data_IF_672243334838
#
_entry.id   IF_672243334838
#
_cell.length_a   1.000
_cell.length_b   1.000
_cell.length_c   1.000
_cell.angle_alpha   90.00
_cell.angle_beta   90.00
_cell.angle_gamma   90.00
#
_symmetry.space_group_name_H-M   'P 1'
#
loop_
_entity.id
_entity.type
_entity.pdbx_description
1 polymer ?
#
# COMPACT_ATOMS: atom_id res chain seq x y z
N UNK A 1 -20.94 1.66 -25.03
CA UNK A 1 -20.47 0.25 -24.93
C UNK A 1 -19.52 0.34 -23.88
N UNK A 2 -20.57 -0.80 -22.92
CA UNK A 2 -19.47 -0.77 -21.30
C UNK A 2 -18.55 -1.84 -21.89
N UNK A 3 -17.39 -1.52 -21.53
CA UNK A 3 -16.14 -2.41 -22.00
C UNK A 3 -16.27 -3.02 -20.28
N UNK A 4 -16.50 -3.70 -19.52
CA UNK A 4 -16.58 -4.19 -18.38
C UNK A 4 -14.98 -4.88 -18.30
N UNK A 5 -13.99 -4.03 -18.28
CA UNK A 5 -12.76 -4.75 -18.01
C UNK A 5 -12.92 -5.47 -16.62
N UNK A 6 -12.55 -6.60 -16.03
CA UNK A 6 -12.86 -7.05 -15.16
C UNK A 6 -11.83 -7.00 -14.07
N UNK A 7 -11.67 -6.04 -13.05
CA UNK A 7 -11.06 -6.14 -12.31
C UNK A 7 -10.36 -7.74 -12.13
N UNK A 8 -8.97 -7.95 -12.02
CA UNK A 8 -8.27 -9.10 -11.30
C UNK A 8 -8.30 -9.41 -10.43
N UNK A 9 -8.80 -10.51 -9.43
CA UNK A 9 -9.06 -11.08 -7.92
C UNK A 9 -7.65 -10.60 -7.18
N UNK A 10 -6.15 -10.78 -7.40
CA UNK A 10 -5.25 -10.01 -7.05
C UNK A 10 -5.63 -8.54 -6.62
N UNK A 11 -6.01 -7.53 -7.97
CA UNK A 11 -6.13 -5.83 -7.72
C UNK A 11 -7.43 -5.75 -6.97
N UNK A 12 -8.68 -6.88 -6.95
CA UNK A 12 -9.55 -6.85 -6.18
C UNK A 12 -9.27 -6.57 -4.10
N UNK A 13 -8.42 -7.23 -3.99
CA UNK A 13 -7.71 -7.43 -2.73
C UNK A 13 -7.16 -6.50 -2.29
N UNK A 14 -6.32 -5.64 -2.42
CA UNK A 14 -5.51 -4.13 -2.18
C UNK A 14 -6.17 -3.21 -2.39
N UNK A 15 -7.24 -3.44 -3.69
CA UNK A 15 -8.37 -2.34 -3.43
C UNK A 15 -9.37 -2.64 -2.13
N UNK A 16 -9.53 -4.03 -1.67
CA UNK A 16 -10.09 -3.22 -0.47
C UNK A 16 -9.62 -3.40 0.44
N UNK A 17 -8.35 -3.33 0.89
CA UNK A 17 -6.89 -3.14 1.71
C UNK A 17 -7.22 -1.68 2.06
N UNK A 18 -6.90 -0.79 0.29
CA UNK A 18 -6.68 0.08 0.75
C UNK A 18 -8.06 1.30 1.13
N UNK A 19 -9.31 0.92 0.77
CA UNK A 19 -10.72 1.26 0.80
C UNK A 19 -10.81 1.29 2.35
N UNK A 20 -10.28 0.07 3.24
CA UNK A 20 -10.51 -0.07 4.60
C UNK A 20 -10.14 0.86 5.28
N UNK A 21 -8.95 1.10 4.91
CA UNK A 21 -7.26 1.78 5.88
C UNK A 21 -8.09 3.55 5.56
N UNK A 22 -7.92 4.13 4.24
CA UNK A 22 -7.84 5.56 3.93
C UNK A 22 -8.86 5.97 4.38
N UNK A 23 -10.24 5.65 3.91
CA UNK A 23 -11.16 6.42 4.53
C UNK A 23 -11.53 7.55 3.42
N UNK A 24 -11.56 8.69 4.51
CA UNK A 24 -12.32 9.98 3.71
C UNK A 24 -10.59 10.46 3.11
N UNK A 25 -9.22 10.30 3.25
CA UNK A 25 -8.35 10.59 2.73
C UNK A 25 -8.44 10.23 1.22
N UNK A 26 -9.39 9.60 0.85
CA UNK A 26 -9.40 8.74 -0.90
C UNK A 26 -9.40 10.33 -1.43
N UNK A 27 -9.46 11.69 -1.03
CA UNK A 27 -9.89 12.87 -2.12
C UNK A 27 -8.20 13.22 -2.55
N UNK A 28 -7.41 12.76 -1.54
CA UNK A 28 -5.95 13.31 -1.86
C UNK A 28 -5.34 12.18 -2.35
N UNK A 29 -5.54 11.07 -2.32
CA UNK A 29 -5.16 10.10 -3.04
C UNK A 29 -5.49 10.19 -4.58
N UNK A 30 -6.71 10.64 -5.19
CA UNK A 30 -7.29 11.34 -6.24
C UNK A 30 -6.91 11.91 -6.94
N UNK A 31 -6.08 12.98 -6.30
CA UNK A 31 -5.41 14.59 -6.68
C UNK A 31 -4.02 13.57 -6.92
N UNK A 32 -3.60 12.65 -6.34
CA UNK A 32 -2.34 12.46 -6.45
C UNK A 32 -2.24 11.35 -7.97
N UNK A 33 -3.51 10.92 -8.21
CA UNK A 33 -3.87 10.07 -9.18
C UNK A 33 -4.28 10.77 -10.37
N UNK A 34 -4.18 11.64 -10.08
CA UNK A 34 -4.87 13.73 -11.37
C UNK A 34 -6.27 13.53 -11.68
N UNK A 35 -7.03 13.29 -10.68
CA UNK A 35 -8.33 13.20 -10.57
C UNK A 35 -8.87 14.83 -10.38
N UNK A 36 -9.02 15.51 -11.68
CA UNK A 36 -9.63 16.51 -11.73
C UNK A 36 -10.94 16.95 -9.99
N UNK A 37 -10.76 18.23 -9.89
CA UNK A 37 -11.64 18.71 -8.55
C UNK A 37 -13.40 18.02 -9.66
N UNK A 38 -13.73 18.16 -10.60
CA UNK A 38 -14.70 18.02 -11.12
C UNK A 38 -15.10 16.16 -11.15
N UNK A 39 -14.20 15.73 -11.13
CA UNK A 39 -14.72 14.05 -10.86
C UNK A 39 -14.60 13.61 -9.76
N UNK A 40 -13.92 14.21 -9.12
CA UNK A 40 -14.02 14.22 -7.46
C UNK A 40 -15.29 14.43 -6.61
N UNK A 41 -16.14 15.18 -7.49
CA UNK A 41 -17.46 16.31 -7.09
C UNK A 41 -18.07 14.81 -7.40
N UNK A 42 -18.24 14.41 -8.83
CA UNK A 42 -18.97 13.20 -9.50
C UNK A 42 -19.27 12.18 -8.48
N UNK A 43 -17.79 11.75 -7.98
CA UNK A 43 -17.81 10.68 -7.37
C UNK A 43 -18.26 10.80 -5.73
N UNK A 44 -17.79 11.89 -5.52
CA UNK A 44 -18.76 12.13 -3.93
C UNK A 44 -19.87 12.55 -4.28
N UNK A 45 -20.53 12.96 -5.08
CA UNK A 45 -22.04 13.06 -5.13
C UNK A 45 -22.96 11.51 -5.54
N UNK A 46 -22.34 10.68 -6.51
CA UNK A 46 -23.00 9.54 -6.61
C UNK A 46 -22.63 8.67 -5.51
N UNK A 47 -21.90 8.54 -4.45
CA UNK A 47 -21.84 7.94 -3.07
C UNK A 47 -21.80 8.57 -1.77
N UNK A 48 -22.96 9.81 -2.00
CA UNK A 48 -22.94 10.63 -1.03
C UNK A 48 -23.01 10.27 0.99
N UNK A 49 -23.62 8.82 0.98
CA UNK A 49 -23.36 8.25 2.43
C UNK A 49 -22.32 8.06 2.45
N UNK A 50 -21.29 6.93 1.56
CA UNK A 50 -20.41 6.02 1.75
C UNK A 50 -19.11 6.52 1.11
N UNK A 51 -18.34 6.83 2.51
CA UNK A 51 -16.45 7.09 2.23
C UNK A 51 -16.26 5.84 1.60
N UNK A 52 -16.31 4.90 1.26
CA UNK A 52 -15.70 3.83 1.23
C UNK A 52 -16.08 3.07 -0.26
N UNK A 53 -17.20 3.46 -0.34
CA UNK A 53 -17.74 3.57 -1.66
C UNK A 53 -17.19 4.77 -2.70
N UNK A 54 -17.14 5.30 -2.31
CA UNK A 54 -16.48 6.73 -2.58
C UNK A 54 -14.90 6.57 -3.16
N UNK A 55 -14.41 5.66 -2.08
CA UNK A 55 -13.11 5.48 -2.71
C UNK A 55 -12.69 4.21 -3.70
N UNK A 56 -13.66 3.07 -3.57
CA UNK A 56 -13.70 2.20 -4.88
C UNK A 56 -14.01 2.67 -5.80
N UNK A 57 -15.05 3.35 -6.21
CA UNK A 57 -15.44 3.73 -7.58
C UNK A 57 -13.98 4.69 -7.77
N UNK A 58 -13.63 5.49 -7.45
CA UNK A 58 -12.44 6.32 -7.76
C UNK A 58 -11.17 5.16 -8.07
N UNK A 59 -11.27 3.89 -7.12
CA UNK A 59 -10.13 3.00 -7.76
C UNK A 59 -10.54 2.37 -8.99
N UNK A 60 -11.65 1.93 -9.28
CA UNK A 60 -12.20 1.47 -10.32
C UNK A 60 -12.25 2.18 -11.43
N UNK A 61 -12.43 3.31 -10.91
CA UNK A 61 -12.33 4.41 -12.23
C UNK A 61 -10.99 4.66 -13.01
N UNK A 62 -9.62 4.74 -11.83
CA UNK A 62 -8.50 4.44 -12.26
C UNK A 62 -8.10 3.32 -12.99
N UNK A 63 -8.21 2.36 -12.50
CA UNK A 63 -8.36 1.13 -12.89
C UNK A 63 -8.80 0.96 -14.73
N UNK A 64 -10.00 1.13 -14.81
CA UNK A 64 -10.76 1.13 -15.85
C UNK A 64 -10.15 2.14 -17.17
N UNK A 65 -9.80 3.38 -16.48
CA UNK A 65 -9.11 4.53 -17.30
C UNK A 65 -7.30 4.18 -18.02
N UNK A 66 -6.66 3.52 -16.88
CA UNK A 66 -5.68 2.77 -17.35
C UNK A 66 -5.83 1.29 -17.94
N UNK A 67 -6.83 1.08 -17.57
CA UNK A 67 -7.25 -0.89 -18.42
C UNK A 67 -5.96 -1.86 -17.97
N UNK A 68 -4.83 -2.11 -19.05
CA UNK A 68 -3.87 -2.95 -19.37
C UNK A 68 -2.97 -2.20 -19.05
N UNK A 69 -2.58 -1.31 -18.68
CA UNK A 69 -1.03 -0.25 -18.30
C UNK A 69 -1.54 0.24 -16.67
N UNK A 70 -2.39 -0.66 -16.02
CA UNK A 70 -2.76 -0.21 -14.71
C UNK A 70 -1.48 -0.99 -13.61
N UNK A 71 -0.94 -0.40 -13.42
CA UNK A 71 0.48 -0.77 -12.42
C UNK A 71 0.24 -0.70 -10.63
N UNK A 72 0.41 -1.54 -10.01
CA UNK A 72 0.02 -1.91 -8.63
C UNK A 72 1.93 -0.99 -8.29
N UNK A 73 2.64 -1.00 -8.46
CA UNK A 73 3.86 0.07 -7.93
C UNK A 73 3.59 1.26 -8.37
N UNK A 74 2.77 1.65 -9.15
CA UNK A 74 2.30 3.24 -9.39
C UNK A 74 1.01 3.57 -8.41
N UNK A 75 0.33 2.73 -8.29
CA UNK A 75 -0.49 2.94 -6.80
C UNK A 75 0.22 3.38 -5.50
N UNK A 76 0.96 2.18 -5.49
CA UNK A 76 2.00 2.26 -4.08
C UNK A 76 2.48 3.96 -4.62
N UNK A 77 3.03 4.06 -5.26
CA UNK A 77 4.19 5.52 -5.17
C UNK A 77 3.05 6.50 -4.78
N UNK A 78 2.03 6.20 -5.59
CA UNK A 78 0.88 7.69 -5.37
C UNK A 78 0.04 7.41 -4.00
N UNK A 79 0.08 6.38 -3.46
CA UNK A 79 0.21 6.28 -1.42
C UNK A 79 1.04 6.57 -1.00
N UNK A 80 2.14 6.59 -1.46
CA UNK A 80 3.17 7.80 -0.35
C UNK A 80 3.16 8.98 -1.06
N UNK A 81 3.23 9.36 -2.08
CA UNK A 81 2.80 10.59 -1.90
C UNK A 81 1.36 11.44 -1.75
N UNK A 82 0.91 10.81 -0.99
CA UNK A 82 -0.42 10.89 -0.47
C UNK A 82 -0.48 11.04 0.65
N UNK A 83 0.87 10.67 1.55
CA UNK A 83 1.26 10.77 2.76
C UNK A 83 0.67 9.37 3.34
N UNK A 84 0.14 8.37 3.00
CA UNK A 84 -0.80 7.22 3.25
C UNK A 84 0.04 5.85 2.95
N UNK A 85 1.77 5.88 3.60
CA UNK A 85 2.87 5.10 3.42
C UNK A 85 2.43 4.20 4.30
N UNK A 86 1.54 3.62 5.57
CA UNK A 86 1.13 2.55 6.42
C UNK A 86 0.51 1.70 5.23
N UNK A 87 -0.40 2.63 4.69
CA UNK A 87 -0.97 1.63 3.41
C UNK A 87 -0.44 1.47 2.35
N UNK A 88 0.60 1.77 1.89
CA UNK A 88 1.65 1.41 0.85
C UNK A 88 2.20 0.10 1.07
N UNK A 89 2.77 0.29 2.51
CA UNK A 89 3.40 -0.93 2.82
C UNK A 89 2.76 -2.08 3.48
N UNK A 90 1.65 -1.81 3.56
CA UNK A 90 0.30 -3.22 3.72
C UNK A 90 -0.30 -3.85 2.13
N UNK A 91 0.45 -2.93 1.51
CA UNK A 91 -0.14 -3.73 0.16
C UNK A 91 0.89 -4.02 -0.68
N UNK A 92 2.31 -3.49 -0.09
CA UNK A 92 3.33 -4.05 -0.80
C UNK A 92 4.03 -5.22 -0.04
N UNK A 93 3.78 -5.73 0.97
CA UNK A 93 4.34 -7.00 1.92
C UNK A 93 2.77 -7.83 1.13
N UNK A 94 1.51 -7.94 0.92
CA UNK A 94 0.90 -8.40 0.35
C UNK A 94 1.44 -8.85 -1.05
N UNK A 95 2.66 -8.56 -1.58
CA UNK A 95 3.64 -8.59 -3.06
C UNK A 95 3.86 -9.69 -2.52
N UNK A 96 4.67 -9.54 -1.41
CA UNK A 96 5.82 -10.69 -1.00
C UNK A 96 5.34 -12.26 -0.79
N UNK A 97 4.49 -12.15 0.03
CA UNK A 97 3.63 -13.73 0.23
C UNK A 97 3.22 -14.83 -1.12
N UNK A 98 2.95 -13.73 -2.41
CA UNK A 98 2.42 -14.86 -3.27
C UNK A 98 3.84 -15.20 -4.54
N UNK A 99 4.80 -14.67 -3.58
CA UNK A 99 6.56 -15.22 -4.15
C UNK A 99 7.15 -16.37 -3.13
N UNK A 100 7.15 -17.53 -4.07
CA UNK A 100 7.72 -18.39 -3.46
C UNK A 100 8.39 -18.43 -2.13
N UNK A 101 8.32 -18.67 -1.09
CA UNK A 101 9.37 -18.83 0.33
C UNK A 101 10.59 -19.61 0.08
N UNK A 102 11.68 -18.84 -0.98
CA UNK A 102 12.92 -19.01 -1.76
C UNK A 102 13.84 -18.28 -1.57
N UNK A 103 13.81 -17.13 -1.23
CA UNK A 103 15.23 -16.56 -1.07
C UNK A 103 15.54 -15.35 -0.11
N UNK A 104 16.70 -15.77 0.97
CA UNK A 104 16.29 -15.09 1.89
C UNK A 104 17.03 -13.79 2.08
N UNK A 105 17.14 -12.65 2.85
CA UNK A 105 18.32 -11.62 3.11
C UNK A 105 17.76 -11.50 4.44
N UNK A 106 18.80 -12.42 5.26
CA UNK A 106 18.57 -12.24 6.73
C UNK A 106 19.20 -10.31 6.78
N UNK A 107 18.39 -9.57 7.45
CA UNK A 107 19.09 -8.46 7.91
C UNK A 107 19.33 -8.59 9.68
N UNK A 108 20.86 -9.01 9.53
CA UNK A 108 21.52 -9.46 10.82
C UNK A 108 22.15 -7.94 11.16
N UNK A 109 21.17 -7.18 12.22
CA UNK A 109 21.81 -5.63 12.42
C UNK A 109 22.70 -6.43 13.88
N UNK A 110 24.11 -6.05 13.67
CA UNK A 110 24.78 -6.14 14.80
C UNK A 110 25.11 -5.02 15.80
N UNK A 111 24.98 -5.00 16.20
CA UNK A 111 25.70 -3.71 17.35
C UNK A 111 25.49 -4.12 18.67
N UNK A 112 26.44 -4.54 19.79
CA UNK A 112 27.76 -3.90 20.19
C UNK A 112 28.50 -4.31 21.05
N UNK A 113 29.70 -4.15 21.21
CA UNK A 113 30.94 -3.75 21.65
C UNK A 113 31.15 -5.37 22.84
N UNK A 114 32.33 -5.86 22.51
CA UNK A 114 33.62 -6.58 23.45
C UNK A 114 34.29 -5.17 24.21
N UNK A 115 34.86 -5.23 24.86
CA UNK A 115 36.15 -4.43 25.38
C UNK A 115 36.17 -4.16 26.73
N UNK A 116 36.74 -5.30 27.37
CA UNK A 116 37.59 -5.52 28.65
C UNK A 116 37.67 -4.91 29.64
N UNK A 117 37.30 -5.63 30.78
CA UNK A 117 37.77 -5.24 32.22
C UNK A 117 38.62 -6.53 32.76
N UNK A 118 39.95 -6.59 33.11
CA UNK A 118 41.20 -7.38 33.69
C UNK A 118 40.99 -7.57 35.03
N UNK A 119 41.63 -8.79 35.01
CA UNK A 119 41.74 -9.15 36.46
C UNK A 119 40.91 -9.56 37.44
N UNK A 120 40.41 -10.98 38.57
CA UNK A 120 42.08 -11.42 38.99
C UNK A 120 41.64 -12.63 39.41
N UNK A 121 42.95 -13.81 39.13
CA UNK A 121 42.83 -14.94 39.52
C UNK A 121 42.54 -14.59 40.88
N UNK A 122 42.06 -15.90 42.10
CA UNK A 122 42.60 -16.89 42.86
C UNK A 122 41.46 -18.18 43.17
N UNK A 123 42.94 -19.01 43.59
CA UNK A 123 42.64 -20.89 43.27
C UNK A 123 42.18 -20.85 44.45
N UNK A 124 41.37 -22.55 44.74
CA UNK A 124 41.69 -23.41 45.29
C UNK A 124 41.43 -23.03 46.96
N UNK A 125 40.37 -23.95 47.24
CA UNK A 125 41.09 -25.24 48.20
C UNK A 125 39.33 -25.86 47.82
#
# INVERSE_FOLDING_TARGET
MYVSFYITIAAQRYFNLIIKDIGAEWKDLARVLDFDQTRIKTITANNLLDVDDQCAEMLHVQHNTKGKSFNKLELIKALYKANLGAVAEKINIDHEITQDPGSGSQKALNTNKDQGQVHKIVHLK
#
